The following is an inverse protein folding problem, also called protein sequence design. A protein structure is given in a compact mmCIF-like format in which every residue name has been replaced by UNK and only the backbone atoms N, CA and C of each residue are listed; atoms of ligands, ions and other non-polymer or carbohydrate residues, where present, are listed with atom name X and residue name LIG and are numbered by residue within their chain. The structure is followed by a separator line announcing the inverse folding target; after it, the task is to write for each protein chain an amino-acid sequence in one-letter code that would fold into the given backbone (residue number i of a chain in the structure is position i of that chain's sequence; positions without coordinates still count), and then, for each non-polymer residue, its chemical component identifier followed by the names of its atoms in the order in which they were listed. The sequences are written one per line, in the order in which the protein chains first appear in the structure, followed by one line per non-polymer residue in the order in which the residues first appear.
data_IF_565299172906
#
_entry.id   IF_565299172906
#
_cell.length_a   1.000
_cell.length_b   1.000
_cell.length_c   1.000
_cell.angle_alpha   90.00
_cell.angle_beta   90.00
_cell.angle_gamma   90.00
#
_symmetry.space_group_name_H-M   'P 1'
#
loop_
_entity.id
_entity.type
_entity.pdbx_description
1 polymer ?
#
# COMPACT_ATOMS: atom_id res chain seq x y z
N UNK A 1 25.90 -10.07 15.61
CA UNK A 1 24.85 -9.08 15.41
C UNK A 1 23.72 -9.44 15.93
N UNK A 2 23.22 -8.39 17.51
CA UNK A 2 22.36 -9.42 18.36
C UNK A 2 20.64 -8.72 16.99
N UNK A 3 19.26 -9.53 17.79
CA UNK A 3 18.22 -9.19 17.38
C UNK A 3 17.89 -8.32 17.19
N UNK A 4 17.88 -6.68 17.81
CA UNK A 4 17.69 -5.69 17.93
C UNK A 4 18.09 -4.81 16.73
N UNK A 5 19.54 -5.09 16.67
CA UNK A 5 20.05 -4.88 15.69
C UNK A 5 19.34 -5.48 14.15
N UNK A 6 19.14 -6.38 13.95
CA UNK A 6 18.79 -7.04 12.88
C UNK A 6 17.54 -6.72 12.48
N UNK A 7 16.45 -6.57 13.66
CA UNK A 7 15.06 -5.74 13.26
C UNK A 7 15.21 -4.39 12.99
N UNK A 8 16.04 -3.70 13.41
CA UNK A 8 16.17 -2.48 12.90
C UNK A 8 16.62 -2.35 11.45
N UNK A 9 17.34 -3.14 10.80
CA UNK A 9 17.89 -3.57 9.34
C UNK A 9 16.30 -3.81 8.70
N UNK A 10 15.91 -5.11 9.07
CA UNK A 10 14.64 -5.16 8.47
C UNK A 10 13.46 -4.25 8.12
N UNK A 11 13.29 -3.46 8.91
CA UNK A 11 12.60 -2.07 9.34
C UNK A 11 13.01 -1.42 8.07
N UNK A 12 14.45 -1.05 8.06
CA UNK A 12 14.73 -0.39 7.05
C UNK A 12 14.16 -0.45 5.80
N UNK A 13 14.55 -2.04 5.19
CA UNK A 13 14.57 -2.53 4.48
C UNK A 13 12.53 -2.58 4.10
N UNK A 14 11.67 -2.83 4.80
CA UNK A 14 10.75 -2.17 4.70
C UNK A 14 9.86 -0.83 4.24
N UNK A 15 10.59 0.11 5.00
CA UNK A 15 10.77 1.51 4.88
C UNK A 15 10.83 1.83 3.32
N UNK A 16 11.52 0.99 2.84
CA UNK A 16 12.58 0.85 1.20
C UNK A 16 11.37 0.19 0.12
N UNK A 17 11.20 -0.84 0.57
CA UNK A 17 9.60 -1.67 -0.10
C UNK A 17 8.13 -0.96 0.15
N UNK A 18 7.94 -0.34 1.32
CA UNK A 18 7.12 0.82 1.37
C UNK A 18 7.35 1.78 0.69
N UNK A 19 8.18 2.38 0.21
CA UNK A 19 8.41 3.71 -0.94
C UNK A 19 8.55 3.04 -2.28
N UNK A 20 8.60 2.13 -2.68
CA UNK A 20 8.62 1.54 -3.70
C UNK A 20 6.92 0.97 -4.37
N UNK A 21 6.62 0.40 -3.44
CA UNK A 21 5.22 0.69 -3.69
C UNK A 21 4.53 1.47 -4.00
N UNK A 22 4.35 2.46 -3.13
CA UNK A 22 3.29 4.15 -3.35
C UNK A 22 4.14 5.02 -4.61
N UNK A 23 5.15 4.69 -5.03
CA UNK A 23 5.96 5.38 -6.04
C UNK A 23 5.64 4.47 -7.46
N UNK A 24 5.45 3.28 -7.12
CA UNK A 24 5.18 2.54 -8.11
C UNK A 24 3.78 2.97 -8.89
N UNK A 25 2.65 2.85 -7.68
CA UNK A 25 1.31 2.86 -7.78
C UNK A 25 1.17 4.24 -8.13
N UNK A 26 1.91 5.34 -8.10
CA UNK A 26 1.71 6.94 -8.51
C UNK A 26 2.29 6.98 -9.86
N UNK A 27 3.01 6.45 -10.38
CA UNK A 27 3.43 6.58 -11.72
C UNK A 27 2.43 5.25 -12.45
N UNK A 28 1.86 4.60 -12.04
CA UNK A 28 1.13 3.85 -12.71
C UNK A 28 -0.04 4.35 -13.35
N UNK A 29 -0.75 4.73 -12.27
CA UNK A 29 -1.70 5.63 -11.51
C UNK A 29 -2.25 7.18 -13.00
N UNK A 30 -1.01 7.59 -12.35
CA UNK A 30 -0.72 9.44 -13.42
C UNK A 30 -0.61 8.65 -14.99
N UNK A 31 0.11 7.33 -15.42
CA UNK A 31 -0.05 6.98 -16.50
C UNK A 31 -1.34 6.85 -17.36
N UNK A 32 -2.37 6.33 -16.08
CA UNK A 32 -3.53 5.41 -17.06
C UNK A 32 -3.44 4.26 -17.35
N UNK A 33 -4.85 3.48 -17.50
CA UNK A 33 -4.86 2.12 -17.83
C UNK A 33 -3.87 2.17 -19.48
N UNK A 34 -3.32 0.94 -19.07
CA UNK A 34 -2.20 0.85 -20.33
C UNK A 34 -1.15 -0.49 -20.38
N UNK A 35 -0.46 -1.37 -21.04
CA UNK A 35 0.22 -2.20 -21.34
C UNK A 35 1.83 -1.74 -19.77
N UNK A 36 2.11 -0.57 -19.84
CA UNK A 36 3.18 -0.14 -18.88
C UNK A 36 2.50 -0.26 -17.84
N UNK A 37 1.72 0.80 -17.29
CA UNK A 37 0.99 0.69 -16.11
C UNK A 37 0.84 -0.31 -15.51
N UNK A 38 -0.03 -1.15 -16.12
CA UNK A 38 -0.10 -3.07 -15.46
C UNK A 38 1.14 -3.38 -15.40
N UNK A 39 2.16 -3.57 -16.00
CA UNK A 39 3.58 -3.93 -15.95
C UNK A 39 4.14 -3.24 -14.49
N UNK A 40 4.13 -1.85 -14.13
CA UNK A 40 4.43 -1.47 -12.95
C UNK A 40 3.24 -1.27 -11.87
N UNK A 41 2.35 -1.72 -12.44
CA UNK A 41 1.62 -2.35 -10.79
C UNK A 41 1.96 -3.94 -10.52
N UNK A 42 2.58 -4.75 -11.41
CA UNK A 42 2.36 -6.00 -11.31
C UNK A 42 3.75 -6.16 -10.26
N UNK A 43 4.99 -5.45 -10.92
CA UNK A 43 6.22 -4.76 -9.72
C UNK A 43 5.44 -4.39 -8.45
N UNK A 44 4.79 -3.50 -8.36
CA UNK A 44 4.31 -2.43 -7.03
C UNK A 44 3.70 -3.85 -6.26
N UNK A 45 3.36 -5.14 -6.69
CA UNK A 45 2.32 -6.27 -5.86
C UNK A 45 3.81 -6.78 -5.56
N UNK A 46 4.87 -7.32 -6.53
CA UNK A 46 5.95 -7.89 -5.69
C UNK A 46 6.96 -7.35 -4.52
N UNK A 47 6.62 -6.16 -5.24
CA UNK A 47 6.85 -5.51 -3.96
C UNK A 47 6.02 -5.31 -2.50
N UNK A 48 4.94 -5.30 -2.25
CA UNK A 48 3.64 -6.02 -1.61
C UNK A 48 4.33 -6.92 -0.30
N UNK A 49 4.97 -8.10 -1.72
CA UNK A 49 5.19 -9.43 -1.25
C UNK A 49 6.36 -9.21 -0.11
N UNK A 50 7.65 -8.89 -0.92
CA UNK A 50 8.31 -8.00 -0.19
C UNK A 50 8.35 -7.83 0.99
N UNK A 51 7.67 -6.46 1.37
CA UNK A 51 6.80 -6.35 2.22
C UNK A 51 6.53 -7.49 3.78
N UNK A 52 5.18 -8.17 3.02
CA UNK A 52 4.98 -8.84 3.56
C UNK A 52 6.18 -9.75 4.43
N UNK A 53 7.00 -10.60 2.99
CA UNK A 53 7.49 -11.16 4.43
C UNK A 53 8.76 -10.67 5.29
N UNK A 54 9.09 -9.34 4.67
CA UNK A 54 10.04 -8.87 5.47
C UNK A 54 9.41 -8.72 7.26
N UNK A 55 8.26 -8.23 6.95
CA UNK A 55 7.19 -7.88 8.20
C UNK A 55 6.38 -9.35 9.28
N UNK A 56 7.14 -10.55 8.32
CA UNK A 56 6.76 -11.33 9.23
C UNK A 56 7.80 -12.01 9.80
N UNK A 57 9.09 -11.85 9.18
CA UNK A 57 10.22 -12.17 9.74
C UNK A 57 10.36 -11.15 10.92
N UNK A 58 10.03 -9.74 10.87
CA UNK A 58 10.51 -8.83 11.95
C UNK A 58 9.71 -9.46 13.00
N UNK A 59 8.02 -9.62 13.10
CA UNK A 59 7.33 -10.46 13.81
C UNK A 59 8.03 -11.73 14.71
N UNK A 60 8.16 -12.26 13.85
CA UNK A 60 8.68 -14.03 14.39
C UNK A 60 10.01 -13.60 15.16
N UNK A 61 10.84 -12.53 15.22
CA UNK A 61 12.04 -11.87 15.74
C UNK A 61 11.54 -11.29 17.34
N UNK A 62 9.93 -11.39 17.08
CA UNK A 62 9.15 -10.50 18.50
C UNK A 62 9.60 -8.94 18.05
N UNK A 63 9.92 -8.67 16.65
CA UNK A 63 9.63 -7.02 16.80
C UNK A 63 8.36 -6.47 16.30
N UNK A 64 7.89 -5.23 15.81
CA UNK A 64 7.02 -5.01 15.63
C UNK A 64 7.13 -4.28 13.99
N UNK A 65 6.77 -4.46 12.77
CA UNK A 65 7.18 -4.23 11.58
C UNK A 65 6.72 -2.77 11.61
N UNK A 66 7.47 -1.76 10.58
CA UNK A 66 7.72 -0.62 10.35
C UNK A 66 6.04 -0.19 9.63
N UNK A 67 5.38 0.78 9.70
CA UNK A 67 4.47 1.21 8.90
C UNK A 67 4.75 2.53 8.28
N UNK A 68 6.09 2.90 8.70
CA UNK A 68 7.09 4.01 8.39
C UNK A 68 6.81 3.79 6.41
N UNK A 69 6.90 5.13 5.47
CA UNK A 69 7.13 5.05 4.47
C UNK A 69 8.87 6.17 4.15
N UNK A 70 9.76 4.74 3.30
CA UNK A 70 10.90 5.96 2.69
C UNK A 70 10.86 6.89 2.42
N UNK A 71 11.79 7.37 1.42
CA UNK A 71 12.01 8.81 0.68
C UNK A 71 11.36 8.13 -0.83
N UNK A 72 10.80 8.66 -1.44
CA UNK A 72 10.05 8.71 -2.65
C UNK A 72 10.69 9.79 -3.74
N UNK A 73 10.06 9.70 -5.25
CA UNK A 73 10.70 10.53 -6.22
C UNK A 73 9.54 10.03 -7.01
N UNK A 74 8.27 10.67 -6.54
CA UNK A 74 7.16 11.01 -7.81
C UNK A 74 7.21 11.89 -8.65
N UNK A 75 7.89 12.87 -8.33
CA UNK A 75 8.05 14.37 -9.43
C UNK A 75 9.12 13.70 -10.81
N UNK A 76 8.93 14.39 -11.53
CA UNK A 76 9.36 14.49 -12.88
C UNK A 76 8.46 15.53 -13.83
N UNK A 77 9.43 16.18 -15.39
CA UNK A 77 7.96 16.76 -15.97
C UNK A 77 7.82 15.42 -17.23
N UNK A 78 8.54 14.87 -17.48
CA UNK A 78 7.95 13.50 -18.47
C UNK A 78 7.61 11.82 -17.69
N UNK A 79 6.89 11.32 -18.35
CA UNK A 79 7.09 10.05 -17.90
C UNK A 79 8.18 9.12 -17.86
N UNK A 80 9.02 9.30 -18.46
CA UNK A 80 11.05 9.01 -19.12
C UNK A 80 11.76 9.20 -17.25
N UNK A 81 10.66 10.54 -16.99
CA UNK A 81 11.58 10.72 -15.93
C UNK A 81 11.51 10.00 -14.61
N UNK A 82 10.09 9.67 -14.50
CA UNK A 82 9.10 9.04 -13.37
C UNK A 82 9.99 7.55 -13.47
N UNK A 83 10.53 6.58 -14.70
CA UNK A 83 10.96 5.38 -15.28
C UNK A 83 12.72 5.90 -14.52
N UNK A 84 12.89 6.45 -14.85
CA UNK A 84 14.44 6.81 -14.20
C UNK A 84 14.01 6.88 -12.68
N UNK A 85 13.52 7.52 -11.94
CA UNK A 85 13.11 7.56 -10.55
C UNK A 85 13.11 5.69 -10.38
N UNK A 86 12.26 5.41 -10.85
CA UNK A 86 11.81 4.13 -10.35
C UNK A 86 13.18 3.12 -10.59
N UNK A 87 13.97 3.38 -11.42
CA UNK A 87 15.25 2.83 -11.92
C UNK A 87 16.24 3.06 -10.59
N UNK A 88 16.42 3.93 -9.74
CA UNK A 88 16.90 4.72 -8.93
C UNK A 88 16.51 4.17 -7.77
N UNK A 89 15.13 4.06 -7.47
CA UNK A 89 14.14 3.48 -6.16
C UNK A 89 15.31 1.52 -6.01
N UNK A 90 14.86 1.29 -7.21
CA UNK A 90 15.88 -0.51 -7.16
C UNK A 90 17.05 -0.42 -7.17
N UNK A 91 18.03 0.86 -7.19
CA UNK A 91 19.16 1.21 -7.09
C UNK A 91 19.88 0.76 -5.75
N UNK A 92 18.48 1.72 -4.83
CA UNK A 92 19.03 2.41 -3.61
C UNK A 92 18.62 1.02 -2.85
N UNK A 93 17.53 0.10 -3.27
CA UNK A 93 17.03 -0.98 -2.56
C UNK A 93 18.11 -2.49 -2.98
N UNK A 94 18.78 -2.45 -3.90
CA UNK A 94 20.08 -3.59 -4.30
C UNK A 94 20.73 -3.07 -3.40
N UNK A 95 21.27 -1.65 -3.27
CA UNK A 95 22.26 -1.59 -2.28
C UNK A 95 22.16 -1.84 -0.93
N UNK A 96 20.96 -1.28 -0.37
CA UNK A 96 20.98 -1.62 1.05
C UNK A 96 20.83 -3.48 1.12
N UNK A 97 19.98 -3.83 0.49
CA UNK A 97 20.23 -5.70 0.60
C UNK A 97 21.58 -5.97 0.36
N UNK A 98 22.35 -5.55 -0.91
CA UNK A 98 23.82 -6.06 -0.69
C UNK A 98 24.31 -5.50 0.36
N UNK A 99 24.15 -4.40 1.38
CA UNK A 99 24.89 -4.31 3.05
C UNK A 99 24.18 -5.03 3.55
N UNK A 100 22.93 -5.01 4.08
CA UNK A 100 22.26 -5.88 4.83
C UNK A 100 22.39 -7.46 4.81
N UNK A 101 22.44 -8.33 3.36
CA UNK A 101 22.93 -9.17 3.42
C UNK A 101 24.55 -9.98 3.91
N UNK A 102 25.33 -8.93 3.57
CA UNK A 102 27.08 -8.85 4.55
C UNK A 102 27.11 -8.89 5.77
N UNK A 103 25.74 -8.09 6.64
CA UNK A 103 25.82 -7.58 7.66
C UNK A 103 25.14 -8.57 8.51
N UNK A 104 24.31 -9.47 8.45
CA UNK A 104 23.02 -10.43 8.95
C UNK A 104 23.86 -12.04 8.62
N UNK A 105 23.72 -12.48 9.84
CA UNK A 105 25.19 -13.93 9.64
C UNK A 105 23.92 -14.91 9.85
N UNK A 106 22.25 -15.02 10.47
CA UNK A 106 20.94 -15.94 9.91
C UNK A 106 21.14 -16.45 8.81
N UNK A 107 21.23 -17.71 8.56
CA UNK A 107 21.08 -17.83 6.82
C UNK A 107 19.67 -18.28 6.49
N UNK A 108 18.57 -18.14 7.59
CA UNK A 108 17.43 -18.15 7.03
C UNK A 108 16.88 -16.67 6.38
N UNK A 109 17.49 -15.49 7.61
CA UNK A 109 16.96 -14.20 6.89
C UNK A 109 17.91 -14.03 5.88
N UNK A 110 19.55 -14.70 5.70
CA UNK A 110 19.88 -13.96 3.98
C UNK A 110 19.51 -14.80 3.05
N UNK A 111 18.92 -15.97 3.12
CA UNK A 111 17.94 -16.55 1.97
C UNK A 111 16.85 -15.50 1.67
N UNK A 112 16.07 -14.88 2.77
CA UNK A 112 15.39 -14.08 2.28
C UNK A 112 15.30 -13.07 1.79
N UNK A 113 16.22 -12.47 2.40
CA UNK A 113 17.40 -10.88 1.52
C UNK A 113 17.71 -11.36 0.32
N UNK A 114 18.16 -12.32 -0.01
CA UNK A 114 18.89 -12.72 -1.32
C UNK A 114 17.87 -13.21 -2.07
N UNK A 115 16.64 -13.44 -1.99
CA UNK A 115 15.63 -13.64 -2.96
C UNK A 115 14.93 -12.89 -3.40
N UNK A 116 14.65 -11.67 -2.30
CA UNK A 116 14.23 -10.04 -2.83
C UNK A 116 15.41 -9.53 -3.84
N UNK A 117 16.53 -9.35 -3.02
CA UNK A 117 17.79 -8.81 -3.82
C UNK A 117 17.81 -9.54 -5.71
N UNK A 118 17.20 -10.71 -5.59
CA UNK A 118 17.22 -10.79 -6.76
C UNK A 118 15.61 -10.57 -8.13
N UNK A 119 14.65 -10.45 -7.07
CA UNK A 119 13.33 -9.77 -7.59
C UNK A 119 13.67 -7.96 -8.07
N UNK A 120 14.16 -7.13 -7.20
CA UNK A 120 14.87 -5.95 -7.51
C UNK A 120 16.10 -6.02 -8.52
N UNK A 121 16.78 -7.10 -8.60
CA UNK A 121 17.71 -7.20 -9.88
C UNK A 121 17.07 -7.18 -11.02
N UNK A 122 15.98 -7.96 -11.23
CA UNK A 122 15.23 -7.66 -12.53
C UNK A 122 13.94 -6.61 -12.61
N UNK A 123 13.29 -6.26 -11.24
CA UNK A 123 12.67 -4.76 -11.67
C UNK A 123 13.56 -3.46 -12.19
N UNK A 124 14.90 -3.72 -11.16
CA UNK A 124 15.87 -2.81 -11.92
C UNK A 124 15.68 -2.43 -13.60
N UNK A 125 16.13 -3.76 -14.39
CA UNK A 125 15.87 -4.19 -15.61
C UNK A 125 14.95 -4.03 -16.55
N UNK A 126 13.76 -3.95 -15.88
CA UNK A 126 12.22 -3.69 -16.28
C UNK A 126 12.40 -2.31 -16.37
N UNK A 127 12.24 -1.61 -15.64
CA UNK A 127 11.91 0.11 -15.20
C UNK A 127 13.22 0.73 -16.48
N UNK A 128 14.19 -0.08 -16.72
CA UNK A 128 15.34 0.10 -17.82
C UNK A 128 14.84 0.24 -19.29
N UNK A 129 14.12 -0.87 -19.11
CA UNK A 129 13.02 -1.47 -20.46
C UNK A 129 12.20 -0.15 -20.56
N UNK A 130 11.29 0.59 -19.25
CA UNK A 130 10.40 1.19 -19.35
C UNK A 130 10.48 2.33 -20.07
N UNK A 131 11.77 2.96 -19.60
CA UNK A 131 12.39 4.25 -19.78
C UNK A 131 12.33 4.22 -21.38
N UNK A 132 13.32 3.52 -22.17
CA UNK A 132 13.25 3.31 -23.33
C UNK A 132 11.88 3.07 -24.47
N UNK A 133 10.58 2.43 -23.77
CA UNK A 133 9.52 2.02 -23.64
C UNK A 133 8.13 3.25 -24.24
N UNK A 134 8.46 3.95 -22.62
CA UNK A 134 7.20 5.17 -22.72
C UNK A 134 7.92 6.50 -23.49
N UNK A 135 9.85 6.85 -24.13
CA UNK A 135 10.00 7.24 -24.53
C UNK A 135 9.36 7.75 -25.85
N UNK A 136 9.76 6.33 -26.71
CA UNK A 136 9.03 5.93 -27.93
C UNK A 136 7.96 6.12 -28.26
N UNK A 137 6.92 5.79 -27.01
CA UNK A 137 5.64 5.44 -27.12
C UNK A 137 4.91 6.93 -27.17
N UNK A 138 5.63 7.83 -26.49
CA UNK A 138 5.36 9.05 -26.24
C UNK A 138 4.41 9.18 -25.28
N UNK A 139 4.74 8.51 -24.10
CA UNK A 139 3.78 8.26 -22.47
C UNK A 139 3.66 9.60 -22.59
N UNK A 140 2.36 10.17 -21.53
CA UNK A 140 1.75 11.24 -20.91
C UNK A 140 1.42 11.38 -19.86
N UNK A 141 1.57 12.41 -18.87
CA UNK A 141 0.93 12.62 -17.38
C UNK A 141 -0.97 12.78 -18.02
N UNK A 142 -1.90 11.92 -16.72
CA UNK A 142 -2.78 11.97 -17.20
C UNK A 142 -3.39 13.08 -16.21
N UNK A 143 -2.64 13.02 -15.51
CA UNK A 143 -3.12 13.97 -14.00
C UNK A 143 -3.36 15.22 -14.32
N UNK A 144 -4.34 15.73 -13.61
CA UNK A 144 -4.34 17.65 -13.68
C UNK A 144 -4.27 18.21 -12.05
N UNK A 145 -4.82 19.38 -12.64
CA UNK A 145 -5.01 19.93 -10.92
C UNK A 145 -6.05 20.36 -10.99
N UNK A 146 -7.23 19.47 -11.06
CA UNK A 146 -8.47 19.80 -10.52
C UNK A 146 -8.68 19.39 -8.67
N UNK A 147 -9.51 20.34 -8.23
CA UNK A 147 -9.09 20.82 -6.78
C UNK A 147 -10.46 20.88 -6.21
N UNK A 148 -11.63 21.11 -7.10
CA UNK A 148 -13.25 21.11 -6.64
C UNK A 148 -13.43 19.86 -5.34
N UNK A 149 -14.77 20.23 -5.13
CA UNK A 149 -15.65 19.20 -4.30
C UNK A 149 -15.19 17.46 -4.71
N UNK A 150 -15.50 17.34 -5.72
CA UNK A 150 -15.16 16.25 -6.40
C UNK A 150 -13.76 15.50 -6.14
N UNK A 151 -12.78 16.52 -6.18
CA UNK A 151 -11.74 15.76 -6.04
C UNK A 151 -11.24 15.88 -4.48
N UNK A 152 -11.92 16.94 -3.52
CA UNK A 152 -11.93 16.63 -2.00
C UNK A 152 -11.98 15.37 -1.94
N UNK A 153 -13.27 15.15 -2.08
CA UNK A 153 -14.14 13.36 -1.96
C UNK A 153 -13.31 11.93 -2.41
N UNK A 154 -12.77 12.25 -3.70
CA UNK A 154 -12.26 11.03 -4.17
C UNK A 154 -10.20 11.48 -2.98
N UNK A 155 -9.69 12.43 -3.19
CA UNK A 155 -8.65 12.65 -2.42
C UNK A 155 -8.75 12.02 -0.70
N UNK A 156 -10.07 12.48 0.01
CA UNK A 156 -10.24 12.07 1.19
C UNK A 156 -10.27 10.55 1.60
N UNK A 157 -10.95 10.19 -0.02
CA UNK A 157 -11.20 8.56 0.05
C UNK A 157 -10.22 7.96 -0.08
N UNK A 158 -9.22 8.59 -0.85
CA UNK A 158 -7.15 7.52 -1.11
C UNK A 158 -6.75 7.62 -0.15
N UNK A 159 -6.76 8.98 1.18
CA UNK A 159 -6.35 8.72 2.33
C UNK A 159 -6.58 8.02 2.74
N UNK A 160 -8.30 8.20 3.26
CA UNK A 160 -8.87 6.80 4.11
C UNK A 160 -8.19 5.25 3.83
N UNK A 161 -8.52 5.23 2.53
CA UNK A 161 -8.39 3.48 2.07
C UNK A 161 -6.50 3.18 2.62
N UNK A 162 -5.97 4.03 2.03
CA UNK A 162 -4.65 4.00 2.72
C UNK A 162 -4.16 4.08 3.89
N UNK A 163 -4.63 4.87 5.30
CA UNK A 163 -4.79 4.47 6.09
C UNK A 163 -5.29 3.61 6.76
N UNK A 164 -6.32 2.75 6.07
CA UNK A 164 -7.00 1.76 7.05
C UNK A 164 -6.31 -0.06 5.73
N UNK A 165 -5.54 0.42 5.16
CA UNK A 165 -4.77 -0.59 4.35
C UNK A 165 -3.37 -0.89 5.54
N UNK A 166 -3.06 -0.03 6.06
CA UNK A 166 -2.02 -0.03 6.66
C UNK A 166 -2.10 -0.28 7.98
N UNK A 167 -3.53 0.22 8.72
CA UNK A 167 -4.00 -0.41 10.15
C UNK A 167 -4.22 -2.15 10.16
N UNK A 168 -5.33 -2.45 9.24
CA UNK A 168 -5.27 -3.90 9.27
C UNK A 168 -3.72 -4.77 8.61
N UNK A 169 -2.85 -4.40 7.90
CA UNK A 169 -1.68 -5.28 7.90
C UNK A 169 -0.88 -4.94 9.12
N UNK A 170 -1.24 -3.99 9.84
CA UNK A 170 -0.15 -3.78 11.58
C UNK A 170 -0.89 -4.70 12.30
N UNK A 171 -2.24 -4.44 12.38
CA UNK A 171 -3.43 -5.57 12.66
C UNK A 171 -2.84 -7.23 12.64
N UNK A 172 -2.89 -7.41 11.86
CA UNK A 172 -2.73 -8.43 10.99
C UNK A 172 -1.52 -9.20 11.44
N UNK A 173 -0.40 -8.31 11.18
CA UNK A 173 0.95 -9.02 11.83
C UNK A 173 0.93 -9.20 13.73
N UNK A 174 -0.08 -8.48 14.26
CA UNK A 174 0.87 -8.03 15.64
C UNK A 174 -0.52 -8.88 16.61
N UNK A 175 -1.86 -9.24 15.37
CA UNK A 175 -2.35 -10.52 16.62
C UNK A 175 -1.82 -11.76 16.62
N UNK A 176 -2.13 -12.13 17.81
CA UNK A 176 -2.12 -13.72 17.79
C UNK A 176 -3.26 -14.92 17.62
N UNK A 177 -4.03 -14.12 16.72
CA UNK A 177 -5.36 -15.06 16.49
C UNK A 177 -5.56 -15.28 14.80
N UNK A 178 -4.84 -16.57 14.59
CA UNK A 178 -4.98 -16.55 12.95
C UNK A 178 -5.86 -16.22 12.40
N UNK A 179 -7.52 -16.63 12.45
CA UNK A 179 -8.52 -16.24 11.36
C UNK A 179 -9.02 -14.42 11.99
N UNK A 180 -8.47 -13.70 12.71
CA UNK A 180 -8.54 -12.51 12.76
C UNK A 180 -7.35 -12.07 11.82
N UNK A 181 -5.80 -12.84 12.16
CA UNK A 181 -4.70 -12.18 11.05
C UNK A 181 -6.12 -12.28 9.42
N UNK A 182 -6.05 -13.44 9.24
CA UNK A 182 -6.39 -13.87 7.81
C UNK A 182 -7.32 -12.74 7.54
N UNK A 183 -8.36 -12.89 7.93
CA UNK A 183 -9.57 -11.36 7.50
C UNK A 183 -9.49 -10.66 7.58
N UNK A 184 -7.99 -9.55 8.05
CA UNK A 184 -7.34 -8.44 8.54
C UNK A 184 -6.63 -8.06 6.84
N UNK A 185 -6.25 -9.64 6.92
CA UNK A 185 -4.94 -9.29 5.21
C UNK A 185 -6.05 -9.45 3.75
N UNK A 186 -7.03 -10.17 3.98
CA UNK A 186 -8.32 -10.15 3.49
C UNK A 186 -8.98 -8.83 2.96
N UNK A 187 -9.35 -8.16 3.96
CA UNK A 187 -9.83 -6.85 4.13
C UNK A 187 -8.64 -6.04 3.58
N UNK A 188 -7.45 -5.91 3.52
CA UNK A 188 -6.32 -5.23 3.49
C UNK A 188 -6.46 -4.95 1.73
N UNK A 189 -6.45 -6.42 0.77
CA UNK A 189 -6.76 -6.20 0.03
C UNK A 189 -7.73 -5.81 -0.82
N UNK A 190 -8.82 -5.85 -0.04
CA UNK A 190 -9.88 -5.26 -0.75
C UNK A 190 -9.90 -3.48 -0.69
N UNK A 191 -9.05 -3.23 0.23
CA UNK A 191 -9.26 -1.32 0.32
C UNK A 191 -7.93 -1.02 -0.89
N UNK A 192 -6.64 -2.20 -0.86
CA UNK A 192 -5.65 -1.57 -1.75
C UNK A 192 -6.85 -1.52 -3.00
N UNK A 193 -7.82 -2.44 -3.33
CA UNK A 193 -8.31 -2.07 -4.44
C UNK A 193 -9.48 -1.00 -4.47
N UNK A 194 -10.28 -0.42 -3.10
CA UNK A 194 -10.58 0.95 -3.39
C UNK A 194 -9.53 1.82 -3.72
N UNK A 195 -8.81 1.77 -2.81
CA UNK A 195 -7.57 2.73 -3.77
C UNK A 195 -7.54 3.05 -4.75
N UNK A 196 -6.88 1.84 -5.69
CA UNK A 196 -6.72 1.75 -7.12
C UNK A 196 -7.96 2.66 -7.57
N UNK A 197 -9.16 1.74 -7.54
CA UNK A 197 -10.85 2.43 -7.94
C UNK A 197 -11.01 4.04 -8.02
N UNK A 198 -9.86 4.28 -6.98
CA UNK A 198 -10.75 5.99 -6.23
C UNK A 198 -9.36 6.85 -6.99
N UNK A 199 -8.30 6.33 -6.82
CA UNK A 199 -6.76 6.66 -7.71
C UNK A 199 -7.28 7.27 -9.27
N UNK A 200 -7.59 5.84 -9.82
CA UNK A 200 -8.02 6.40 -11.32
C UNK A 200 -9.04 6.82 -11.43
N UNK A 201 -9.93 6.67 -10.95
CA UNK A 201 -11.22 7.77 -11.31
C UNK A 201 -10.70 9.73 -10.97
N UNK A 202 -9.90 9.50 -9.96
CA UNK A 202 -9.29 10.89 -9.83
C UNK A 202 -8.31 11.49 -10.74
N UNK A 203 -7.55 10.20 -11.43
CA UNK A 203 -7.22 10.76 -12.30
C UNK A 203 -7.35 10.88 -14.15
N UNK A 204 -8.56 10.78 -13.93
CA UNK A 204 -10.05 10.39 -15.68
C UNK A 204 -10.56 11.72 -15.15
N UNK A 205 -10.58 12.33 -13.86
CA UNK A 205 -11.23 13.77 -13.93
C UNK A 205 -9.84 14.95 -13.71
N UNK A 206 -9.38 14.62 -14.09
CA UNK A 206 -8.07 15.60 -14.09
C UNK A 206 -7.71 16.23 -13.45
N UNK A 207 -7.62 15.33 -11.79
CA UNK A 207 -7.03 15.74 -10.55
C UNK A 207 -5.63 14.94 -10.39
N UNK A 208 -5.00 15.02 -9.16
CA UNK A 208 -3.93 14.11 -9.11
C UNK A 208 -4.45 13.77 -7.80
N UNK A 209 -3.75 11.78 -7.40
CA UNK A 209 -3.94 11.35 -6.67
C UNK A 209 -3.13 11.70 -5.20
N UNK A 210 -3.78 11.65 -4.15
CA UNK A 210 -2.92 11.76 -2.78
C UNK A 210 -2.94 10.90 -1.97
N UNK A 211 -1.97 9.93 -2.15
CA UNK A 211 -1.42 9.05 -1.48
C UNK A 211 -0.72 8.91 -0.14
N UNK A 212 -1.45 9.50 1.01
CA UNK A 212 -0.76 10.19 2.49
C UNK A 212 -2.17 9.51 3.16
N UNK A 213 -1.53 9.12 4.50
CA UNK A 213 -2.17 8.41 5.69
C UNK A 213 -2.18 9.96 6.68
N UNK A 214 -3.29 9.33 7.61
CA UNK A 214 -3.77 10.13 8.53
C UNK A 214 -3.10 9.20 10.00
N UNK A 215 -3.33 9.34 11.21
CA UNK A 215 -2.62 8.47 12.56
C UNK A 215 -3.32 6.89 12.20
N UNK A 216 -2.61 6.37 12.11
CA UNK A 216 -2.60 4.63 12.25
C UNK A 216 -2.91 3.89 14.13
N UNK A 217 -4.36 3.41 13.94
CA UNK A 217 -4.24 2.73 15.74
C UNK A 217 -3.01 1.84 15.09
N UNK A 218 -2.32 1.72 16.64
CA UNK A 218 -1.49 0.75 17.57
C UNK A 218 -1.38 -0.15 18.33
N UNK A 219 -2.82 -0.48 18.69
CA UNK A 219 -3.64 -1.26 18.98
C UNK A 219 -2.96 -2.90 19.50
N UNK A 220 -2.30 -3.35 20.67
CA UNK A 220 -1.62 -4.45 20.41
C UNK A 220 -2.58 -5.77 20.87
N UNK A 221 -3.83 -5.44 21.60
CA UNK A 221 -4.93 -6.51 22.03
C UNK A 221 -5.66 -6.55 20.90
N UNK A 222 -6.06 -7.76 20.01
CA UNK A 222 -6.76 -8.35 19.37
C UNK A 222 -8.42 -7.79 19.07
N UNK A 223 -9.01 -7.55 20.45
CA UNK A 223 -10.52 -7.19 20.35
C UNK A 223 -9.82 -5.30 20.74
N UNK A 224 -9.43 -4.81 20.88
CA UNK A 224 -8.86 -3.46 20.83
C UNK A 224 -8.69 -3.20 19.46
N UNK A 225 -7.75 -4.05 18.74
CA UNK A 225 -7.72 -3.69 16.83
C UNK A 225 -8.94 -3.70 16.23
N UNK A 226 -9.82 -4.58 16.65
CA UNK A 226 -10.72 -5.13 15.89
C UNK A 226 -12.44 -3.80 16.29
N UNK A 227 -12.07 -3.27 17.41
CA UNK A 227 -13.17 -2.13 17.89
C UNK A 227 -12.41 -0.56 17.39
N UNK A 228 -11.37 -0.70 17.02
CA UNK A 228 -10.63 0.39 16.29
C UNK A 228 -11.07 0.30 15.02
N UNK A 229 -10.94 -1.09 14.12
CA UNK A 229 -11.29 -1.33 12.71
C UNK A 229 -12.72 -1.59 12.54
N UNK A 230 -13.27 -1.52 13.15
CA UNK A 230 -15.14 -1.54 13.18
C UNK A 230 -15.26 -0.50 13.11
N UNK A 231 -14.77 0.73 14.20
CA UNK A 231 -15.27 1.96 14.41
C UNK A 231 -14.85 3.20 13.35
N UNK A 232 -13.51 2.99 12.53
CA UNK A 232 -12.89 3.43 11.37
C UNK A 232 -14.09 3.21 10.27
N UNK A 233 -14.47 1.92 10.02
CA UNK A 233 -15.27 1.55 9.03
C UNK A 233 -16.73 2.01 9.23
N UNK A 234 -17.54 2.06 10.22
CA UNK A 234 -18.60 2.92 10.36
C UNK A 234 -18.46 4.24 10.21
N UNK A 235 -17.15 4.80 10.11
CA UNK A 235 -17.29 6.57 10.13
C UNK A 235 -17.09 6.28 8.44
N UNK A 236 -16.73 5.39 7.70
CA UNK A 236 -16.17 6.09 6.30
C UNK A 236 -17.44 5.66 5.61
N UNK A 237 -17.89 4.44 5.67
CA UNK A 237 -19.56 3.93 5.01
C UNK A 237 -20.25 4.93 5.50
N UNK A 238 -20.77 5.98 6.45
CA UNK A 238 -20.89 7.01 6.59
C UNK A 238 -20.61 8.28 5.77
N UNK A 239 -19.52 8.74 5.57
CA UNK A 239 -18.56 9.58 4.73
C UNK A 239 -19.30 9.25 3.66
N UNK A 240 -19.04 8.28 2.97
CA UNK A 240 -19.50 8.01 1.40
C UNK A 240 -21.19 7.87 1.49
N UNK A 241 -21.96 7.29 2.74
CA UNK A 241 -23.33 7.96 2.20
C UNK A 241 -23.49 8.56 2.01
N UNK A 242 -22.79 9.70 2.35
CA UNK A 242 -23.14 11.62 2.52
C UNK A 242 -22.46 12.25 1.16
N UNK A 243 -21.30 11.80 1.03
CA UNK A 243 -20.66 12.20 -0.52
C UNK A 243 -21.49 11.83 -1.60
N UNK A 244 -22.32 10.77 -1.57
CA UNK A 244 -22.55 9.99 -2.94
C UNK A 244 -24.42 10.51 -2.43
N UNK A 245 -24.61 11.29 -1.51
CA UNK A 245 -25.72 12.40 -1.55
C UNK A 245 -25.80 13.40 -2.22
N UNK A 246 -24.23 14.10 -2.18
CA UNK A 246 -23.90 15.32 -2.57
C UNK A 246 -23.36 15.23 -4.22
N UNK A 247 -22.73 14.44 -4.41
CA UNK A 247 -22.61 14.11 -6.15
C UNK A 247 -23.23 13.51 -7.19
N UNK A 248 -23.46 14.60 -8.10
CA UNK A 248 -24.67 14.46 -9.15
C UNK A 248 -23.85 13.81 -10.36
N UNK A 249 -22.80 13.47 -10.28
CA UNK A 249 -21.94 12.44 -11.15
C UNK A 249 -22.34 10.83 -10.89
N UNK A 250 -23.16 10.44 -12.13
CA UNK A 250 -23.54 9.23 -11.98
C UNK A 250 -22.49 7.72 -11.92
N UNK A 251 -21.83 7.94 -12.28
CA UNK A 251 -20.56 7.10 -12.32
C UNK A 251 -19.81 6.67 -11.22
N UNK A 252 -19.15 8.09 -10.78
CA UNK A 252 -18.60 8.75 -9.42
C UNK A 252 -19.52 8.07 -8.33
N UNK A 253 -20.72 8.25 -8.21
CA UNK A 253 -21.90 7.97 -7.36
C UNK A 253 -22.10 6.62 -7.18
N UNK A 254 -21.59 5.51 -8.39
CA UNK A 254 -22.11 4.05 -8.39
C UNK A 254 -20.75 3.54 -7.60
N UNK A 255 -19.94 4.37 -7.78
CA UNK A 255 -18.06 3.96 -7.39
C UNK A 255 -18.44 3.91 -5.86
N UNK A 256 -18.74 5.21 -5.46
CA UNK A 256 -18.70 5.64 -3.64
C UNK A 256 -19.68 4.60 -2.75
N UNK A 257 -20.50 4.34 -3.85
CA UNK A 257 -22.08 3.33 -3.02
C UNK A 257 -20.87 1.85 -3.16
N UNK A 258 -20.46 1.61 -3.74
CA UNK A 258 -20.25 0.39 -4.10
C UNK A 258 -19.33 -0.14 -3.14
N UNK A 259 -17.77 1.23 -2.90
CA UNK A 259 -16.91 0.77 -1.58
C UNK A 259 -17.54 0.97 -0.19
N UNK A 260 -18.75 1.86 -0.53
CA UNK A 260 -19.42 2.00 1.29
C UNK A 260 -19.87 0.33 1.33
N UNK A 261 -20.70 -0.41 0.19
CA UNK A 261 -21.46 -1.36 0.78
C UNK A 261 -20.05 -2.57 1.56
N UNK A 262 -18.85 -2.34 0.37
CA UNK A 262 -17.83 -3.12 1.06
C UNK A 262 -17.08 -3.00 2.65
N UNK A 263 -17.39 -1.55 3.22
CA UNK A 263 -17.36 -1.23 4.55
C UNK A 263 -18.13 -2.01 5.26
N UNK A 264 -19.28 -2.23 5.35
CA UNK A 264 -20.66 -2.53 5.31
C UNK A 264 -19.86 -3.88 6.23
N UNK A 265 -19.53 -4.84 4.83
CA UNK A 265 -19.45 -6.27 4.72
C UNK A 265 -18.19 -6.39 5.60
N UNK A 266 -17.35 -5.17 5.57
CA UNK A 266 -15.86 -5.46 6.75
C UNK A 266 -16.39 -4.81 8.67
N UNK A 267 -17.26 -4.21 8.52
CA UNK A 267 -17.61 -4.08 9.50
C UNK A 267 -18.25 -5.52 10.22
N UNK A 268 -19.20 -5.75 9.56
CA UNK A 268 -20.00 -7.09 9.56
C UNK A 268 -19.09 -8.19 9.97
N UNK A 269 -17.87 -8.04 9.63
CA UNK A 269 -16.69 -9.78 9.46
C UNK A 269 -16.24 -9.49 10.96
N UNK A 270 -15.46 -7.87 11.24
CA UNK A 270 -15.29 -7.77 12.33
C UNK A 270 -16.10 -7.93 13.65
N UNK A 271 -17.15 -7.52 13.60
CA UNK A 271 -18.18 -7.50 14.21
C UNK A 271 -18.05 -9.05 14.94
N UNK A 272 -18.17 -10.07 13.99
CA UNK A 272 -18.46 -11.51 14.07
C UNK A 272 -16.96 -12.20 14.66
N UNK A 273 -15.72 -11.76 14.31
CA UNK A 273 -14.83 -11.88 14.91
C UNK A 273 -14.48 -11.12 16.30
N UNK A 274 -15.24 -9.84 16.52
CA UNK A 274 -14.98 -8.96 17.79
C UNK A 274 -15.96 -10.13 19.05
N UNK A 275 -17.16 -10.92 18.54
CA UNK A 275 -17.60 -11.44 19.51
C UNK A 275 -17.16 -12.58 19.62
N UNK A 276 -16.15 -13.26 18.89
CA UNK A 276 -15.58 -14.95 18.99
C UNK A 276 -14.75 -14.53 19.63
N UNK A 277 -13.49 -13.39 19.75
CA UNK A 277 -12.56 -13.19 20.26
C UNK A 277 -13.17 -12.95 22.11
N UNK A 278 -14.28 -11.85 22.27
CA UNK A 278 -14.62 -11.97 23.58
C UNK A 278 -15.34 -13.46 24.53
N UNK A 279 -15.69 -14.06 23.82
CA UNK A 279 -15.98 -15.67 24.24
C UNK A 279 -14.71 -15.98 24.53
N UNK A 280 -13.72 -15.84 24.17
CA UNK A 280 -12.59 -16.93 23.93
C UNK A 280 -11.44 -16.40 25.19
N UNK A 281 -11.58 -14.93 25.81
CA UNK A 281 -11.03 -14.20 26.71
C UNK A 281 -11.68 -14.19 28.30
#
# INVERSE_FOLDING_TARGET
MDKDEIIALLNQDIEGEHAAIIQYLVHAYAMGEGEISCEIEAIAREEMRHFDWLAETIVSLGGTPSIDRGDMRTGGVAVTDWMQNDVLQEKDAITLYEEHIRAIDDPKIKRLLQRILSDEKSHQGEFEHFVNKVQKEGAKDLRGSRQDKVAQVLNWGIEHEYTVILQYLLHSYMTPSKDVKKEMEDQAINEMQHLGWLSEEMVDKKGSPRIERTEVDKSTKTADMLRADIKIEKQVAAEYDRAAKEIEEPNLKRLLMRIRDHEVYHTAVFNDLLEEEEKQG
#
